data_IF_925740306058
#
_entry.id   IF_925740306058
#
_cell.length_a   1.000
_cell.length_b   1.000
_cell.length_c   1.000
_cell.angle_alpha   90.00
_cell.angle_beta   90.00
_cell.angle_gamma   90.00
#
_symmetry.space_group_name_H-M   'P 1'
#
loop_
_entity.id
_entity.type
_entity.pdbx_description
1 polymer ?
#
# COMPACT_ATOMS: atom_id res chain seq x y z
N UNK A 1 -5.94 -19.03 13.05
CA UNK A 1 -6.42 -17.74 13.93
C UNK A 1 -5.28 -16.96 12.26
N UNK A 2 -6.26 -15.38 12.13
CA UNK A 2 -5.27 -15.17 10.99
C UNK A 2 -4.09 -13.85 12.04
N UNK A 3 -2.42 -14.29 11.26
CA UNK A 3 -1.87 -13.51 11.82
C UNK A 3 -1.04 -12.47 10.52
N UNK A 4 -0.97 -11.32 11.42
CA UNK A 4 -1.24 -9.72 10.23
C UNK A 4 0.42 -9.90 10.67
N UNK A 5 0.97 -9.67 9.80
CA UNK A 5 2.73 -8.79 9.96
C UNK A 5 2.47 -7.16 9.54
N UNK A 6 2.86 -6.16 10.19
CA UNK A 6 3.63 -5.31 9.69
C UNK A 6 4.39 -4.71 9.74
N UNK A 7 4.70 -4.20 7.66
CA UNK A 7 6.31 -3.83 7.78
C UNK A 7 6.37 -2.44 6.59
N UNK A 8 7.72 -1.73 7.41
CA UNK A 8 7.93 -0.13 6.32
C UNK A 8 9.45 -1.03 6.45
N UNK A 9 10.25 0.12 5.35
CA UNK A 9 11.15 0.13 4.72
C UNK A 9 12.25 0.76 5.67
N UNK A 10 12.02 1.48 6.49
CA UNK A 10 12.94 2.42 7.83
C UNK A 10 11.87 2.03 8.79
N UNK A 11 12.71 1.93 9.71
CA UNK A 11 12.44 2.01 11.29
C UNK A 11 11.27 3.00 11.88
N UNK A 12 11.97 4.37 11.16
CA UNK A 12 10.81 5.60 11.23
C UNK A 12 9.23 5.11 10.76
N UNK A 13 9.71 4.70 9.83
CA UNK A 13 8.10 4.35 8.73
C UNK A 13 7.22 3.32 10.15
N UNK A 14 7.95 2.30 10.01
CA UNK A 14 7.44 1.18 10.91
C UNK A 14 7.02 1.75 12.27
N UNK A 15 7.80 2.54 12.73
CA UNK A 15 7.05 3.28 13.95
C UNK A 15 5.50 4.08 14.06
N UNK A 16 5.56 4.78 12.62
CA UNK A 16 4.65 5.82 12.61
C UNK A 16 3.21 4.93 12.26
N UNK A 17 3.61 4.00 11.36
CA UNK A 17 2.83 3.31 10.58
C UNK A 17 1.73 2.16 11.70
N UNK A 18 2.70 1.98 12.87
CA UNK A 18 2.00 1.23 14.01
C UNK A 18 1.06 2.31 14.78
N UNK A 19 1.54 3.40 15.12
CA UNK A 19 0.78 4.40 15.73
C UNK A 19 -0.14 5.11 15.09
N UNK A 20 -0.40 5.02 13.94
CA UNK A 20 -1.35 5.20 13.06
C UNK A 20 -2.54 4.57 12.95
N UNK A 21 -2.05 2.81 13.11
CA UNK A 21 -3.20 1.82 13.15
C UNK A 21 -3.68 1.55 14.68
N UNK A 22 -2.66 1.93 15.63
CA UNK A 22 -2.94 1.64 16.73
C UNK A 22 -4.25 3.01 17.01
N UNK A 23 -4.21 4.27 16.71
CA UNK A 23 -4.99 5.86 16.95
C UNK A 23 -6.05 5.20 15.69
N UNK A 24 -6.50 5.06 15.33
CA UNK A 24 -7.01 4.73 14.18
C UNK A 24 -8.05 3.51 14.64
N UNK A 25 -7.64 2.37 15.29
CA UNK A 25 -8.68 1.47 15.61
C UNK A 25 -9.31 1.85 17.02
N UNK A 26 -8.44 2.82 17.76
CA UNK A 26 -9.17 3.22 19.18
C UNK A 26 -10.16 3.97 18.80
N UNK A 27 -10.07 5.15 17.36
CA UNK A 27 -11.38 6.16 17.14
C UNK A 27 -12.38 5.12 16.71
N UNK A 28 -12.08 4.20 15.83
CA UNK A 28 -13.15 3.30 15.35
C UNK A 28 -14.24 2.22 16.62
N UNK A 29 -12.85 1.80 17.43
CA UNK A 29 -14.01 1.52 18.69
C UNK A 29 -14.86 2.21 19.77
N UNK A 30 -14.54 3.69 19.26
CA UNK A 30 -15.41 4.79 20.09
C UNK A 30 -16.79 4.56 19.46
N UNK A 31 -16.42 4.49 18.12
CA UNK A 31 -17.76 4.71 16.83
C UNK A 31 -18.40 3.20 16.94
N UNK A 32 -17.63 2.39 16.29
CA UNK A 32 -18.36 0.88 16.67
C UNK A 32 -19.30 0.01 18.45
N UNK A 33 -18.96 0.83 19.20
CA UNK A 33 -18.76 0.41 20.23
C UNK A 33 -18.31 -0.83 20.58
N UNK A 34 -19.20 -1.88 21.32
CA UNK A 34 -18.82 -3.29 21.88
C UNK A 34 -18.97 -4.45 20.94
N UNK A 35 -19.51 -4.13 19.75
CA UNK A 35 -19.87 -4.93 18.73
C UNK A 35 -18.73 -5.94 18.04
N UNK A 36 -17.29 -4.94 17.97
CA UNK A 36 -16.48 -5.66 17.63
C UNK A 36 -15.25 -5.49 18.92
N UNK A 37 -14.19 -6.55 19.58
CA UNK A 37 -13.03 -6.67 20.43
C UNK A 37 -11.89 -5.84 19.46
N UNK A 38 -11.96 -4.91 19.09
CA UNK A 38 -10.57 -4.06 17.99
C UNK A 38 -9.70 -3.94 19.44
N UNK A 39 -9.65 -4.17 20.29
CA UNK A 39 -8.58 -4.10 21.39
C UNK A 39 -7.79 -5.03 21.47
N UNK A 40 -8.35 -6.90 21.15
CA UNK A 40 -8.00 -8.06 20.89
C UNK A 40 -7.38 -8.06 19.71
N UNK A 41 -7.99 -7.21 18.39
CA UNK A 41 -7.78 -7.33 17.06
C UNK A 41 -5.86 -6.46 17.34
N UNK A 42 -5.81 -5.27 17.88
CA UNK A 42 -4.89 -4.57 17.95
C UNK A 42 -3.71 -5.11 18.85
N UNK A 43 -4.28 -6.21 19.57
CA UNK A 43 -3.04 -6.99 20.50
C UNK A 43 -2.72 -8.49 19.61
N UNK A 44 -3.80 -8.53 18.43
CA UNK A 44 -2.97 -9.77 17.36
C UNK A 44 -2.00 -9.05 16.60
N UNK A 45 -1.87 -7.97 15.91
CA UNK A 45 -1.30 -6.99 15.01
C UNK A 45 -0.08 -7.16 15.82
N UNK A 46 0.96 -7.46 15.51
CA UNK A 46 2.59 -7.60 15.88
C UNK A 46 2.81 -6.12 16.14
N UNK A 47 3.72 -5.76 16.82
CA UNK A 47 4.80 -4.50 16.64
C UNK A 47 5.07 -4.67 14.85
N UNK A 48 5.11 -3.39 14.52
CA UNK A 48 5.32 -3.26 13.02
C UNK A 48 6.86 -3.13 13.18
N UNK A 49 7.15 -3.46 11.71
CA UNK A 49 9.23 -4.05 11.71
C UNK A 49 9.63 -3.41 10.39
N UNK A 50 10.49 -3.16 10.37
CA UNK A 50 11.47 -2.91 9.23
C UNK A 50 11.19 -4.40 8.61
N UNK A 51 11.30 -4.25 6.81
CA UNK A 51 11.02 -5.40 6.23
C UNK A 51 12.59 -6.32 6.31
N UNK A 52 13.95 -5.27 6.67
CA UNK A 52 14.91 -6.30 7.32
C UNK A 52 14.79 -7.15 8.16
N UNK A 53 14.04 -6.52 9.41
CA UNK A 53 13.52 -7.32 10.18
C UNK A 53 12.71 -8.24 10.61
N UNK A 54 11.70 -7.99 9.58
CA UNK A 54 10.53 -8.97 9.04
C UNK A 54 11.16 -10.20 8.89
N UNK A 55 12.24 -10.36 7.40
CA UNK A 55 12.82 -10.85 7.15
C UNK A 55 13.76 -11.64 7.56
N UNK A 56 14.39 -11.03 9.03
CA UNK A 56 15.81 -11.30 9.83
C UNK A 56 16.91 -11.48 8.96
N UNK A 57 17.12 -10.12 8.48
CA UNK A 57 18.65 -9.66 7.67
C UNK A 57 19.57 -10.58 9.04
N UNK A 58 20.57 -10.70 8.36
CA UNK A 58 21.74 -11.61 9.32
C UNK A 58 22.93 -10.59 9.14
N UNK A 59 23.59 -10.14 10.09
CA UNK A 59 24.68 -8.91 10.30
C UNK A 59 25.62 -9.47 8.82
N UNK A 60 26.12 -8.46 8.31
CA UNK A 60 27.50 -9.03 7.62
C UNK A 60 27.11 -9.99 6.39
N UNK A 61 26.25 -10.20 6.21
CA UNK A 61 25.44 -10.84 4.97
C UNK A 61 24.53 -10.18 3.88
N UNK A 62 24.42 -11.15 2.62
CA UNK A 62 23.08 -10.60 2.10
C UNK A 62 21.78 -11.47 2.10
N UNK A 63 21.90 -12.14 3.19
CA UNK A 63 21.14 -13.31 3.81
C UNK A 63 20.20 -13.11 4.58
N UNK A 64 18.82 -13.20 3.79
CA UNK A 64 17.75 -13.32 4.92
C UNK A 64 17.61 -14.49 5.55
N UNK A 65 16.41 -14.66 7.06
CA UNK A 65 16.62 -15.97 7.43
C UNK A 65 15.35 -16.67 7.03
N UNK A 66 14.49 -15.46 6.65
CA UNK A 66 13.03 -16.09 5.63
C UNK A 66 13.47 -15.91 4.26
N UNK A 67 12.83 -17.70 3.48
CA UNK A 67 13.08 -16.96 2.35
C UNK A 67 11.75 -18.45 1.63
N UNK A 68 12.24 -19.09 0.61
CA UNK A 68 10.88 -20.36 -0.03
C UNK A 68 11.26 -21.07 0.34
N UNK A 69 12.42 -21.74 1.19
CA UNK A 69 12.99 -23.10 2.01
C UNK A 69 12.16 -22.63 3.52
N UNK A 70 12.17 -21.30 3.82
CA UNK A 70 11.66 -21.20 5.28
C UNK A 70 10.66 -19.80 5.31
N UNK A 71 9.67 -20.27 4.98
CA UNK A 71 8.84 -18.93 5.14
C UNK A 71 8.66 -18.17 6.00
N UNK A 72 7.99 -17.21 6.16
CA UNK A 72 6.78 -16.44 6.78
C UNK A 72 6.18 -17.11 7.69
N UNK A 73 5.84 -16.75 9.16
CA UNK A 73 4.88 -17.77 9.39
C UNK A 73 3.48 -16.32 9.74
N UNK A 74 3.03 -15.78 8.76
CA UNK A 74 2.11 -15.01 8.18
C UNK A 74 0.83 -15.30 7.34
N UNK A 75 -0.23 -14.84 7.74
CA UNK A 75 -1.42 -15.36 6.82
C UNK A 75 -1.67 -13.83 6.06
N UNK A 76 -1.10 -12.64 6.31
CA UNK A 76 -1.27 -11.44 6.32
C UNK A 76 0.40 -10.37 5.96
N UNK A 77 0.72 -10.15 5.29
CA UNK A 77 1.91 -9.01 5.31
C UNK A 77 0.81 -7.48 4.76
N UNK A 78 1.57 -6.64 5.31
CA UNK A 78 1.45 -5.17 4.89
C UNK A 78 2.23 -4.55 4.72
N UNK A 79 2.64 -3.80 4.00
CA UNK A 79 3.66 -3.05 4.13
C UNK A 79 3.29 -1.56 3.74
N UNK A 80 4.13 -0.47 4.22
CA UNK A 80 3.84 0.82 4.41
C UNK A 80 5.20 1.42 3.35
N UNK A 81 4.97 2.32 2.82
CA UNK A 81 5.97 3.22 2.35
C UNK A 81 6.52 2.29 0.99
N UNK A 82 5.61 1.44 0.22
CA UNK A 82 6.37 0.48 -0.44
C UNK A 82 6.91 1.18 -1.41
N UNK A 83 6.71 2.76 -2.09
CA UNK A 83 7.62 3.29 -2.83
C UNK A 83 9.07 3.21 -3.35
N UNK A 84 9.37 2.96 -1.42
CA UNK A 84 11.17 2.78 -1.08
C UNK A 84 11.44 1.71 -1.38
N UNK A 85 10.62 0.76 -1.76
CA UNK A 85 11.12 -0.73 -2.01
C UNK A 85 11.82 -1.11 -3.16
N UNK A 86 13.34 -1.28 -2.83
CA UNK A 86 13.88 -1.78 -4.39
C UNK A 86 13.27 -3.28 -4.23
N UNK A 87 13.81 -3.50 -6.02
CA UNK A 87 13.54 -4.97 -6.64
C UNK A 87 14.37 -5.88 -5.97
N UNK A 88 15.41 -5.78 -5.27
CA UNK A 88 15.88 -6.74 -4.21
C UNK A 88 15.28 -7.30 -3.69
N UNK A 89 14.67 -6.64 -2.28
CA UNK A 89 13.95 -6.86 -1.29
C UNK A 89 12.57 -6.91 -1.49
N UNK A 90 12.10 -6.24 -2.35
CA UNK A 90 10.14 -7.07 -2.89
C UNK A 90 11.24 -8.70 -3.50
N UNK A 91 11.76 -8.90 -4.19
CA UNK A 91 11.92 -10.26 -4.40
C UNK A 91 11.91 -11.29 -3.64
N UNK A 92 13.05 -10.57 -2.58
CA UNK A 92 13.27 -11.56 -0.82
C UNK A 92 11.89 -11.29 -0.01
N UNK A 93 11.03 -10.35 -0.24
CA UNK A 93 9.88 -10.45 0.40
C UNK A 93 9.02 -11.89 -0.53
N UNK A 94 9.07 -11.72 -1.55
CA UNK A 94 8.13 -12.58 -2.40
C UNK A 94 7.92 -13.85 -2.19
N UNK A 95 9.78 -14.27 -1.94
CA UNK A 95 10.04 -15.38 -2.21
C UNK A 95 10.15 -15.92 -0.32
N UNK A 96 10.16 -14.95 0.58
CA UNK A 96 9.83 -15.56 1.96
C UNK A 96 8.31 -15.37 2.05
N UNK A 97 7.35 -15.09 1.05
CA UNK A 97 5.86 -15.74 1.45
C UNK A 97 5.15 -17.05 1.74
N UNK A 98 4.28 -17.08 2.28
CA UNK A 98 4.06 -18.73 2.13
C UNK A 98 2.80 -18.64 1.22
N UNK A 99 2.63 -19.87 0.65
CA UNK A 99 1.97 -20.16 -0.54
C UNK A 99 0.18 -19.30 0.48
N UNK A 100 -0.81 -18.53 -0.46
CA UNK A 100 -2.14 -18.21 0.17
C UNK A 100 -1.70 -17.11 0.91
N UNK A 101 -0.47 -16.59 1.06
CA UNK A 101 -0.62 -15.39 2.22
C UNK A 101 -0.75 -14.09 1.40
N UNK A 102 -1.77 -13.13 1.84
CA UNK A 102 -2.04 -11.89 1.31
C UNK A 102 -1.07 -10.56 1.46
N UNK A 103 -0.53 -10.10 0.37
CA UNK A 103 0.49 -9.06 0.50
C UNK A 103 -0.34 -7.80 0.16
N UNK A 104 -0.18 -6.84 1.04
CA UNK A 104 -0.69 -5.22 0.87
C UNK A 104 0.03 -4.33 0.58
N UNK A 105 0.27 -3.66 0.05
CA UNK A 105 1.36 -2.78 -0.55
C UNK A 105 0.90 -1.35 -0.04
N UNK A 106 1.03 -0.51 0.60
CA UNK A 106 0.79 1.11 0.67
C UNK A 106 1.92 2.16 0.41
N UNK A 107 1.87 2.50 -0.64
CA UNK A 107 2.58 4.25 -0.72
C UNK A 107 2.00 4.81 -1.87
N UNK A 108 2.92 5.76 -2.38
CA UNK A 108 2.57 6.71 -3.06
C UNK A 108 3.43 6.49 -4.36
N UNK A 109 2.79 6.12 -5.41
CA UNK A 109 3.80 5.93 -7.14
C UNK A 109 4.27 6.81 -7.34
N UNK A 110 3.98 7.90 -6.96
CA UNK A 110 4.49 9.75 -7.47
C UNK A 110 5.55 10.37 -6.47
N UNK A 111 5.91 9.66 -5.59
CA UNK A 111 6.68 9.87 -4.60
C UNK A 111 8.35 9.40 -5.36
N UNK A 112 9.05 10.12 -4.65
CA UNK A 112 10.82 9.86 -4.74
C UNK A 112 10.95 8.33 -4.49
N UNK A 113 11.35 7.45 -5.75
CA UNK A 113 11.28 6.01 -5.67
C UNK A 113 12.64 6.03 -4.60
N UNK A 114 12.76 4.60 -4.81
CA UNK A 114 14.16 4.08 -3.90
C UNK A 114 15.48 4.50 -4.74
N UNK A 115 16.38 4.71 -3.77
CA UNK A 115 17.30 5.68 -4.38
C UNK A 115 18.69 4.09 -5.00
N UNK A 116 18.15 3.07 -4.79
CA UNK A 116 18.40 1.92 -5.46
C UNK A 116 17.65 1.33 -6.58
N UNK A 117 18.23 0.53 -7.38
CA UNK A 117 17.34 0.27 -8.52
C UNK A 117 16.24 -0.53 -8.43
N UNK A 118 15.28 -0.35 -9.35
CA UNK A 118 13.76 -0.59 -9.54
C UNK A 118 13.01 0.58 -8.57
N UNK A 119 11.83 1.04 -9.80
CA UNK A 119 10.83 1.16 -9.03
C UNK A 119 9.87 0.48 -9.00
N UNK A 120 9.82 -0.75 -7.95
CA UNK A 120 8.58 -1.67 -8.17
C UNK A 120 7.22 -1.58 -7.85
N UNK A 121 7.00 -0.55 -6.76
CA UNK A 121 5.87 0.11 -6.69
C UNK A 121 5.03 1.33 -8.03
N UNK A 122 5.60 1.69 -8.71
CA UNK A 122 5.71 2.51 -9.85
C UNK A 122 5.21 1.70 -11.23
N UNK A 123 5.95 0.37 -11.34
CA UNK A 123 5.85 -0.51 -12.67
C UNK A 123 4.36 -1.41 -11.62
N UNK A 124 4.37 -1.30 -10.74
CA UNK A 124 2.99 -2.06 -10.27
C UNK A 124 1.61 -0.93 -10.60
N UNK A 125 2.21 0.11 -9.80
CA UNK A 125 0.71 1.20 -10.69
C UNK A 125 0.84 2.19 -11.77
N UNK A 126 1.55 1.63 -12.22
CA UNK A 126 1.84 2.21 -14.23
C UNK A 126 0.58 2.56 -14.51
N UNK A 127 -0.85 1.99 -14.73
CA UNK A 127 -1.56 2.13 -15.19
C UNK A 127 -2.87 2.72 -13.55
N UNK A 128 -2.59 2.36 -12.34
CA UNK A 128 -3.53 2.63 -11.40
C UNK A 128 -4.88 4.04 -11.91
N UNK A 129 -4.55 4.98 -12.52
CA UNK A 129 -4.93 6.30 -12.56
C UNK A 129 -5.97 6.40 -13.71
N UNK A 130 -5.71 4.98 -14.64
CA UNK A 130 -6.52 4.14 -15.58
C UNK A 130 -7.77 3.94 -15.02
N UNK A 131 -7.66 2.97 -14.10
CA UNK A 131 -8.36 1.89 -13.21
C UNK A 131 -8.18 0.59 -14.09
N UNK A 132 -9.26 0.60 -15.25
CA UNK A 132 -9.06 -0.91 -15.85
C UNK A 132 -9.83 -2.04 -15.14
N UNK A 133 -10.59 -1.83 -14.45
CA UNK A 133 -11.52 -2.69 -14.05
C UNK A 133 -12.11 -3.88 -14.89
N UNK A 134 -12.03 -5.08 -14.83
CA UNK A 134 -13.64 -5.31 -15.43
C UNK A 134 -14.63 -5.26 -14.79
N UNK A 135 -15.79 -6.32 -15.72
CA UNK A 135 -17.10 -6.44 -15.43
C UNK A 135 -17.13 -7.09 -13.70
N UNK A 136 -16.58 -7.83 -13.60
CA UNK A 136 -16.40 -8.66 -12.07
C UNK A 136 -16.12 -7.88 -11.15
N UNK A 137 -15.19 -6.89 -11.30
CA UNK A 137 -14.33 -6.32 -10.23
C UNK A 137 -15.76 -4.93 -9.79
N UNK A 138 -16.06 -4.66 -10.89
CA UNK A 138 -17.16 -3.78 -11.14
C UNK A 138 -18.41 -3.98 -10.01
N UNK A 139 -18.89 -5.34 -10.63
CA UNK A 139 -20.08 -5.87 -9.99
C UNK A 139 -19.86 -6.15 -8.15
N UNK A 140 -18.64 -6.70 -8.11
CA UNK A 140 -18.02 -7.09 -6.47
C UNK A 140 -17.84 -5.37 -5.91
N UNK A 141 -17.28 -4.38 -6.33
CA UNK A 141 -17.66 -3.03 -5.67
C UNK A 141 -18.78 -2.53 -5.49
N UNK A 142 -20.26 -2.57 -6.39
CA UNK A 142 -21.42 -2.26 -6.37
C UNK A 142 -22.32 -3.42 -5.67
N UNK A 143 -21.74 -4.09 -5.15
CA UNK A 143 -22.17 -5.09 -4.17
C UNK A 143 -21.60 -5.23 -2.68
N UNK A 144 -20.40 -4.64 -2.64
CA UNK A 144 -20.28 -4.38 -1.41
C UNK A 144 -20.22 -3.41 -0.90
N UNK A 145 -20.08 -2.17 -1.76
CA UNK A 145 -19.98 -0.85 -1.13
C UNK A 145 -21.40 0.04 -1.69
N UNK A 146 -22.44 -0.81 -2.65
CA UNK A 146 -23.53 0.37 -3.33
C UNK A 146 -23.14 1.10 -4.05
N UNK A 147 -22.02 1.49 -4.51
CA UNK A 147 -21.25 2.86 -4.93
C UNK A 147 -21.15 1.83 -6.66
N UNK A 148 -21.42 2.96 -7.97
CA UNK A 148 -21.34 2.17 -9.12
C UNK A 148 -19.88 2.99 -9.70
N UNK A 149 -19.07 1.87 -10.34
CA UNK A 149 -18.08 2.84 -10.62
C UNK A 149 -18.26 3.52 -11.96
N UNK A 150 -17.24 4.52 -11.96
CA UNK A 150 -17.86 5.36 -13.35
C UNK A 150 -17.02 4.69 -14.47
N UNK A 151 -17.61 4.43 -15.62
CA UNK A 151 -17.28 3.97 -16.66
C UNK A 151 -15.85 4.32 -16.94
N UNK A 152 -15.57 5.41 -17.33
CA UNK A 152 -13.89 5.81 -17.26
C UNK A 152 -12.62 4.76 -16.80
N UNK A 153 -13.15 4.04 -15.21
CA UNK A 153 -12.68 3.11 -14.57
C UNK A 153 -13.07 1.79 -15.41
N UNK A 154 -13.85 1.26 -16.14
CA UNK A 154 -14.35 -0.06 -16.60
C UNK A 154 -13.75 -0.51 -17.97
N UNK A 155 -12.89 -1.20 -17.83
CA UNK A 155 -12.49 -1.69 -19.53
C UNK A 155 -13.36 -3.00 -20.08
N UNK A 156 -13.05 -2.82 -20.96
CA UNK A 156 -13.87 -3.74 -22.00
C UNK A 156 -13.67 -5.59 -21.48
N UNK A 157 -14.53 -6.51 -22.26
CA UNK A 157 -14.59 -7.86 -21.60
C UNK A 157 -13.24 -8.56 -22.31
N UNK A 158 -11.92 -8.95 -21.64
CA UNK A 158 -10.71 -9.24 -22.24
C UNK A 158 -9.51 -8.44 -22.60
N UNK A 159 -9.63 -7.48 -22.36
CA UNK A 159 -8.57 -6.55 -22.05
C UNK A 159 -8.28 -5.93 -21.02
N UNK A 160 -8.82 -6.06 -19.98
CA UNK A 160 -8.36 -5.83 -18.54
C UNK A 160 -7.17 -6.06 -18.27
N UNK A 161 -5.95 -5.63 -17.76
CA UNK A 161 -4.93 -6.19 -17.15
C UNK A 161 -5.72 -6.91 -15.67
N UNK A 162 -4.97 -8.50 -15.33
CA UNK A 162 -4.95 -8.80 -13.56
C UNK A 162 -4.73 -8.11 -12.66
N UNK A 163 -3.32 -7.48 -13.24
CA UNK A 163 -2.78 -6.39 -12.00
C UNK A 163 -4.07 -5.06 -11.32
N UNK A 164 -4.51 -5.05 -12.67
CA UNK A 164 -5.41 -3.73 -12.30
C UNK A 164 -6.34 -4.15 -11.57
N UNK A 165 -6.77 -5.18 -11.04
CA UNK A 165 -8.39 -5.97 -10.77
C UNK A 165 -7.29 -5.65 -9.40
N UNK A 166 -5.91 -6.03 -9.06
CA UNK A 166 -5.65 -5.92 -7.30
C UNK A 166 -4.86 -4.47 -6.98
N UNK A 167 -5.35 -3.36 -8.05
CA UNK A 167 -4.82 -2.11 -7.63
C UNK A 167 -5.48 -0.98 -8.14
N UNK A 168 -5.45 -0.18 -6.15
CA UNK A 168 -6.41 0.65 -6.03
C UNK A 168 -5.53 1.79 -6.12
N UNK A 169 -6.02 2.84 -6.39
CA UNK A 169 -5.62 4.31 -6.47
C UNK A 169 -6.81 5.09 -5.33
N UNK A 170 -6.25 5.96 -4.19
CA UNK A 170 -6.58 6.80 -3.75
C UNK A 170 -6.81 8.33 -4.76
N UNK A 171 -7.51 8.60 -4.48
CA UNK A 171 -7.48 10.19 -5.58
C UNK A 171 -8.00 11.20 -4.49
N UNK A 172 -8.61 11.03 -3.87
CA UNK A 172 -8.94 11.77 -3.00
C UNK A 172 -8.17 12.54 -1.75
N UNK A 173 -7.76 13.68 -1.71
CA UNK A 173 -6.66 13.98 -0.10
C UNK A 173 -7.77 15.17 0.69
N UNK A 174 -7.64 14.18 2.44
CA UNK A 174 -8.46 14.46 2.70
C UNK A 174 -7.57 15.73 3.99
N UNK A 175 -6.26 15.51 3.92
CA UNK A 175 -4.91 16.45 4.98
C UNK A 175 -4.91 17.72 4.49
N UNK A 176 -4.60 17.90 2.72
CA UNK A 176 -4.20 18.50 2.37
C UNK A 176 -5.04 19.49 1.34
N UNK A 177 -6.00 20.45 2.06
CA UNK A 177 -6.75 21.44 1.08
C UNK A 177 -6.44 22.80 0.89
N UNK A 178 -6.40 22.99 -0.32
CA UNK A 178 -6.10 24.69 -0.28
C UNK A 178 -4.14 24.76 -1.46
N UNK A 179 -4.02 25.29 -1.50
CA UNK A 179 -2.75 25.58 -2.50
C UNK A 179 -1.96 24.33 -2.59
N UNK A 180 -1.76 23.66 -1.13
CA UNK A 180 -0.68 22.61 -1.21
C UNK A 180 -1.03 21.80 -2.46
N UNK A 181 -2.39 21.06 -1.95
CA UNK A 181 -2.96 19.92 -2.53
C UNK A 181 -2.92 20.52 -4.13
N UNK A 182 -3.20 21.80 -4.58
CA UNK A 182 -3.32 22.17 -6.08
C UNK A 182 -2.07 22.22 -6.84
N UNK A 183 -1.06 22.23 -5.57
CA UNK A 183 0.35 22.30 -6.58
C UNK A 183 1.11 20.56 -6.76
N UNK A 184 0.52 19.67 -5.34
CA UNK A 184 0.82 18.55 -5.98
C UNK A 184 0.07 18.16 -6.86
N UNK A 185 -1.21 18.39 -7.10
CA UNK A 185 -1.54 17.56 -8.25
C UNK A 185 -1.02 18.23 -9.35
N UNK A 186 -0.67 19.57 -9.72
CA UNK A 186 -0.66 20.44 -10.88
C UNK A 186 1.01 19.60 -11.66
N UNK A 187 1.99 19.33 -10.22
CA UNK A 187 2.87 18.78 -10.39
C UNK A 187 2.84 17.57 -11.48
N UNK A 188 2.31 16.15 -10.64
CA UNK A 188 1.73 15.54 -10.94
C UNK A 188 1.41 15.01 -12.42
N UNK A 189 0.15 15.97 -12.69
CA UNK A 189 0.02 16.37 -14.11
C UNK A 189 0.41 16.74 -15.12
N UNK A 190 1.55 17.10 -14.89
CA UNK A 190 2.53 17.72 -15.95
C UNK A 190 2.11 19.00 -16.70
N UNK A 191 1.02 19.87 -15.62
CA UNK A 191 0.84 20.05 -17.09
C UNK A 191 0.87 21.93 -17.19
N UNK A 192 1.52 22.31 -16.14
CA UNK A 192 2.31 23.71 -16.35
C UNK A 192 3.60 23.80 -15.33
N UNK A 193 4.89 23.53 -16.01
CA UNK A 193 5.77 24.39 -14.98
C UNK A 193 6.22 25.30 -14.50
N UNK A 194 5.07 26.39 -14.97
CA UNK A 194 5.05 28.07 -14.81
C UNK A 194 3.75 27.94 -13.02
N UNK A 195 3.49 26.36 -12.73
CA UNK A 195 2.02 27.09 -12.11
C UNK A 195 2.99 27.16 -10.38
N UNK A 196 4.06 26.63 -10.02
CA UNK A 196 4.45 27.07 -9.03
C UNK A 196 4.84 28.75 -9.01
N UNK A 197 4.86 29.31 -9.46
CA UNK A 197 5.16 30.83 -9.96
C UNK A 197 3.72 31.11 -9.26
N UNK A 198 2.66 30.97 -10.23
CA UNK A 198 1.12 31.27 -9.94
C UNK A 198 0.96 31.05 -8.45
N UNK A 199 0.83 29.89 -7.77
CA UNK A 199 0.40 29.76 -6.65
C UNK A 199 1.03 30.27 -5.55
N UNK A 200 2.51 31.06 -5.32
CA UNK A 200 3.39 31.64 -4.60
C UNK A 200 3.60 33.07 -4.62
N UNK A 201 2.25 33.59 -5.23
CA UNK A 201 2.32 34.96 -5.24
C UNK A 201 0.90 35.52 -4.38
#
# INVERSE_FOLDING_TARGET
>A
RLRIALAAPTGKAAARLRQAIDGSLQALQHSLGAHLDLAALTRRIGAARTLHALLGARPDTRRFRHHAGNPLDVDVVIVDEASMVHLEMMAALLEALPPGARLVLLGDKDQLASVEAGAVLGDLCRDARAGRYDAETARYLLATTGEALPARYVEAAGTAPALAQHTVMLRESRRFEGPIGALALAVNAARDPALPARLLR
#
